data_IF_396791999328
#
_entry.id   IF_396791999328
#
_cell.length_a   1.000
_cell.length_b   1.000
_cell.length_c   1.000
_cell.angle_alpha   90.00
_cell.angle_beta   90.00
_cell.angle_gamma   90.00
#
_symmetry.space_group_name_H-M   'P 1'
#
loop_
_entity.id
_entity.type
_entity.pdbx_description
1 polymer ?
#
# COMPACT_ATOMS: atom_id res chain seq x y z
N UNK A 1 -2.95 15.37 -5.83
CA UNK A 1 -2.68 15.50 -4.78
C UNK A 1 -2.82 16.12 -3.80
N UNK A 2 -3.26 16.40 -2.56
CA UNK A 2 -4.19 17.21 -1.15
C UNK A 2 -3.14 18.49 -1.17
N UNK A 3 -2.13 18.72 -1.52
CA UNK A 3 -0.87 19.74 -1.30
C UNK A 3 -0.23 20.24 -2.58
N UNK A 4 -1.00 19.87 -3.89
CA UNK A 4 -0.32 20.86 -5.49
C UNK A 4 -1.93 21.67 -5.52
N UNK A 5 -1.79 22.54 -6.18
CA UNK A 5 -2.24 23.46 -7.24
C UNK A 5 -2.83 22.85 -8.05
N UNK A 6 -3.53 23.59 -8.98
CA UNK A 6 -4.28 23.16 -9.96
C UNK A 6 -3.42 22.79 -11.42
N UNK A 7 -2.08 23.49 -11.53
CA UNK A 7 -1.28 23.30 -12.40
C UNK A 7 -0.02 21.84 -11.72
N UNK A 8 -0.89 21.13 -10.76
CA UNK A 8 0.05 20.24 -10.26
C UNK A 8 1.35 20.61 -9.39
N UNK A 9 1.91 21.93 -9.15
CA UNK A 9 2.94 22.06 -8.36
C UNK A 9 2.51 22.61 -6.98
N UNK A 10 3.38 21.81 -6.02
CA UNK A 10 3.58 22.22 -4.62
C UNK A 10 3.03 23.57 -4.53
N UNK A 11 1.87 23.31 -3.17
CA UNK A 11 1.20 24.69 -2.67
C UNK A 11 1.80 24.81 -1.07
N UNK A 12 2.64 25.82 -1.09
CA UNK A 12 3.39 26.15 0.46
C UNK A 12 1.86 26.37 1.41
N UNK A 13 1.11 27.21 1.27
CA UNK A 13 -0.22 27.36 1.80
C UNK A 13 -1.29 26.65 2.37
N UNK A 14 -1.00 25.05 1.38
CA UNK A 14 -1.96 24.65 2.16
C UNK A 14 -0.97 22.91 2.60
N UNK A 15 0.37 23.11 2.12
CA UNK A 15 1.40 22.32 3.19
C UNK A 15 1.51 23.00 4.45
N UNK A 16 1.14 24.09 4.91
CA UNK A 16 1.36 25.55 5.83
C UNK A 16 0.07 24.68 6.46
N UNK A 17 -1.16 24.78 6.10
CA UNK A 17 -2.08 24.64 6.74
C UNK A 17 -2.23 22.74 7.47
N UNK A 18 -1.73 22.06 6.53
CA UNK A 18 -1.85 20.91 6.66
C UNK A 18 -0.88 21.00 8.44
N UNK A 19 0.45 20.97 8.13
CA UNK A 19 1.10 21.18 9.63
C UNK A 19 0.87 21.68 10.88
N UNK A 20 0.19 23.21 10.50
CA UNK A 20 -0.35 23.54 11.60
C UNK A 20 -1.24 22.87 12.60
N UNK A 21 -2.16 21.59 11.86
CA UNK A 21 -3.16 20.74 12.51
C UNK A 21 -2.22 19.74 12.96
N UNK A 22 -1.81 19.46 12.19
CA UNK A 22 -0.46 18.31 12.78
C UNK A 22 0.31 18.41 14.15
N UNK A 23 0.51 20.00 13.72
CA UNK A 23 1.45 20.60 14.98
C UNK A 23 1.13 20.43 16.68
N UNK A 24 -0.66 21.03 15.76
CA UNK A 24 -1.78 20.65 17.48
C UNK A 24 -1.68 19.74 18.13
N UNK A 25 -1.97 18.39 16.78
CA UNK A 25 -1.94 17.24 17.50
C UNK A 25 -0.65 16.33 18.48
N UNK A 26 0.53 16.76 17.87
CA UNK A 26 1.69 16.60 18.46
C UNK A 26 1.67 17.44 20.05
N UNK A 27 1.55 18.70 19.66
CA UNK A 27 1.78 19.46 20.96
C UNK A 27 0.52 19.00 21.89
N UNK A 28 -0.81 18.33 22.01
CA UNK A 28 -1.67 17.77 22.59
C UNK A 28 -1.24 16.21 23.20
N UNK A 29 0.16 15.93 22.84
CA UNK A 29 0.65 14.55 23.06
C UNK A 29 0.54 13.49 22.28
N UNK A 30 0.05 13.64 21.17
CA UNK A 30 -0.70 12.45 20.33
C UNK A 30 0.21 12.43 19.53
N UNK A 31 1.01 11.03 19.04
CA UNK A 31 2.00 10.68 17.92
C UNK A 31 1.46 10.92 16.15
N UNK A 32 2.31 11.34 15.52
CA UNK A 32 2.22 11.63 14.32
C UNK A 32 3.08 10.94 12.83
N UNK A 33 2.25 10.31 12.12
CA UNK A 33 3.41 9.51 10.61
C UNK A 33 2.42 10.55 9.99
N UNK A 34 3.59 11.56 9.25
CA UNK A 34 3.05 11.97 7.92
C UNK A 34 3.44 11.32 6.78
N UNK A 35 2.51 10.66 5.89
CA UNK A 35 3.07 10.22 4.45
C UNK A 35 2.42 10.76 3.84
N UNK A 36 3.35 11.49 2.50
CA UNK A 36 3.53 12.85 2.24
C UNK A 36 3.86 12.27 0.48
N UNK A 37 3.18 12.83 -0.48
CA UNK A 37 3.21 12.70 -1.57
C UNK A 37 4.03 14.27 -2.39
N UNK A 38 4.39 14.72 -3.47
CA UNK A 38 4.49 15.24 -4.10
C UNK A 38 6.18 15.72 -4.07
N UNK A 39 7.25 14.92 -4.20
CA UNK A 39 8.24 15.05 -4.03
C UNK A 39 9.22 15.29 -5.82
N UNK A 40 7.95 14.36 -6.81
CA UNK A 40 7.87 14.42 -8.17
C UNK A 40 7.75 15.98 -8.54
N UNK A 41 6.54 16.54 -8.17
CA UNK A 41 5.94 17.70 -8.47
C UNK A 41 6.83 19.04 -8.40
N UNK A 42 7.31 18.69 -6.95
CA UNK A 42 8.34 19.61 -5.96
C UNK A 42 9.63 19.94 -7.00
N UNK A 43 9.75 18.54 -7.38
CA UNK A 43 11.20 18.85 -8.80
C UNK A 43 11.32 19.41 -10.07
N UNK A 44 9.93 19.65 -10.09
CA UNK A 44 8.99 19.68 -11.89
C UNK A 44 10.25 21.36 -11.79
N UNK A 45 9.87 22.33 -11.34
CA UNK A 45 10.19 23.60 -11.06
C UNK A 45 11.63 23.51 -11.28
N UNK A 46 12.71 23.22 -10.23
CA UNK A 46 13.95 23.40 -10.70
C UNK A 46 14.83 22.52 -11.36
N UNK A 47 13.95 21.37 -12.45
CA UNK A 47 14.24 21.20 -13.38
C UNK A 47 14.09 22.10 -14.75
N UNK A 48 13.14 22.50 -14.65
CA UNK A 48 12.57 23.72 -15.61
C UNK A 48 11.48 22.83 -16.44
N UNK A 49 11.42 21.57 -15.97
CA UNK A 49 10.08 20.59 -16.64
C UNK A 49 8.61 21.63 -16.13
N UNK A 50 8.07 21.26 -17.73
CA UNK A 50 6.88 22.30 -17.95
C UNK A 50 5.79 21.27 -17.47
N UNK A 51 5.78 20.07 -17.81
CA UNK A 51 4.58 18.57 -17.54
C UNK A 51 5.83 17.45 -17.07
N UNK A 52 4.44 16.95 -15.95
CA UNK A 52 5.33 15.60 -15.36
C UNK A 52 5.67 14.56 -16.29
N UNK A 53 6.91 14.06 -16.19
CA UNK A 53 7.63 13.45 -16.83
C UNK A 53 7.18 11.93 -17.26
N UNK A 54 7.44 11.41 -18.58
CA UNK A 54 6.37 10.18 -18.68
C UNK A 54 7.54 8.77 -18.60
N UNK A 55 8.68 8.93 -18.79
CA UNK A 55 9.95 8.49 -18.80
C UNK A 55 10.71 8.23 -17.57
N UNK A 56 10.67 7.01 -17.09
CA UNK A 56 11.18 6.81 -15.77
C UNK A 56 12.89 7.42 -14.78
N UNK A 57 13.60 7.65 -15.92
CA UNK A 57 14.74 7.93 -15.35
C UNK A 57 14.70 9.84 -14.96
N UNK A 58 13.85 10.41 -15.91
CA UNK A 58 13.54 11.88 -15.39
C UNK A 58 12.43 11.93 -14.35
N UNK A 59 11.50 11.02 -14.06
CA UNK A 59 10.52 10.62 -12.57
C UNK A 59 11.55 10.77 -11.36
N UNK A 60 12.59 9.75 -11.72
CA UNK A 60 13.48 9.25 -11.16
C UNK A 60 14.22 10.74 -10.07
N UNK A 61 14.80 11.49 -11.33
CA UNK A 61 15.47 12.69 -11.22
C UNK A 61 14.92 13.96 -10.97
N UNK A 62 13.88 14.17 -10.83
CA UNK A 62 12.49 14.87 -10.31
C UNK A 62 12.17 14.37 -9.09
N UNK A 63 12.36 13.32 -8.75
CA UNK A 63 12.19 12.85 -7.38
C UNK A 63 13.27 13.59 -6.44
N UNK A 64 14.46 12.80 -6.50
CA UNK A 64 15.70 13.41 -6.50
C UNK A 64 15.76 14.41 -5.79
N UNK A 65 15.39 15.38 -6.94
CA UNK A 65 15.62 16.69 -6.65
C UNK A 65 14.52 17.28 -5.24
N UNK A 66 13.15 17.05 -5.85
CA UNK A 66 11.89 17.63 -5.38
C UNK A 66 11.93 17.13 -3.88
N UNK A 67 12.59 15.83 -3.54
CA UNK A 67 12.14 15.04 -2.30
C UNK A 67 12.96 16.02 -0.88
N UNK A 68 14.08 16.39 -1.26
CA UNK A 68 14.76 17.47 -0.30
C UNK A 68 14.34 18.48 0.03
N UNK A 69 14.00 19.61 -1.49
CA UNK A 69 12.92 20.47 -1.04
C UNK A 69 11.63 20.27 -0.76
N UNK A 70 10.85 19.44 -0.74
CA UNK A 70 9.36 19.02 -0.08
C UNK A 70 9.57 18.72 1.84
N UNK A 71 11.33 18.29 1.85
CA UNK A 71 11.35 17.41 3.80
C UNK A 71 11.87 19.11 4.00
N UNK A 72 12.42 20.01 3.16
CA UNK A 72 13.07 21.65 3.33
C UNK A 72 11.77 22.16 3.98
N UNK A 73 10.70 22.35 3.13
CA UNK A 73 9.29 22.70 3.64
C UNK A 73 8.80 22.61 4.53
N UNK A 74 8.44 20.99 4.92
CA UNK A 74 8.35 20.70 6.21
C UNK A 74 8.83 20.49 7.02
N UNK A 75 9.84 20.85 7.48
CA UNK A 75 11.11 21.39 8.57
C UNK A 75 10.59 22.58 8.75
N UNK A 76 10.84 23.45 7.75
CA UNK A 76 10.27 24.82 7.90
C UNK A 76 8.99 25.25 8.92
N UNK A 77 7.85 24.21 8.49
CA UNK A 77 6.47 24.38 8.64
C UNK A 77 6.48 24.25 10.04
N UNK A 78 7.44 23.01 10.35
CA UNK A 78 7.08 22.31 12.00
C UNK A 78 7.90 23.10 12.76
N UNK A 79 9.11 23.61 12.64
CA UNK A 79 10.07 24.35 13.09
C UNK A 79 9.07 25.40 13.71
N UNK A 80 8.49 26.70 13.01
CA UNK A 80 7.65 27.58 13.41
C UNK A 80 7.06 26.85 14.66
N UNK A 81 6.44 25.49 15.18
CA UNK A 81 5.92 25.17 16.15
C UNK A 81 6.63 24.56 17.02
N UNK A 82 8.15 24.40 16.65
CA UNK A 82 8.83 24.00 17.50
C UNK A 82 9.47 22.77 17.81
N UNK A 83 8.92 22.18 16.88
CA UNK A 83 8.40 20.59 16.41
C UNK A 83 9.91 20.57 15.36
N UNK A 84 10.17 18.90 15.58
CA UNK A 84 11.62 18.43 14.10
C UNK A 84 11.14 17.36 13.74
N UNK A 85 11.85 17.09 12.29
CA UNK A 85 11.37 15.97 11.44
C UNK A 85 11.89 15.39 11.16
N UNK A 86 11.74 13.67 11.20
CA UNK A 86 12.48 13.03 10.19
C UNK A 86 12.00 12.15 9.07
N UNK A 87 13.07 12.38 7.63
CA UNK A 87 12.81 11.55 6.61
C UNK A 87 12.81 10.10 7.22
N UNK A 88 12.18 9.77 6.15
CA UNK A 88 12.19 8.19 6.10
C UNK A 88 11.59 7.58 4.22
N UNK A 89 12.65 7.02 3.65
CA UNK A 89 11.82 6.76 2.14
C UNK A 89 12.28 5.19 2.61
N UNK A 90 11.20 4.94 2.19
CA UNK A 90 10.60 3.32 2.20
C UNK A 90 10.52 2.79 0.21
N UNK A 91 10.52 1.74 0.10
CA UNK A 91 10.52 0.90 -0.84
C UNK A 91 9.75 -0.32 -0.51
N UNK A 92 8.51 -0.71 -1.85
CA UNK A 92 7.85 -1.89 -1.87
C UNK A 92 8.76 -3.13 -1.17
N UNK A 93 9.91 -3.21 -0.92
CA UNK A 93 11.01 -4.50 -1.33
C UNK A 93 10.83 -4.27 0.61
N UNK A 94 11.17 -2.74 0.79
CA UNK A 94 11.72 -2.59 2.39
C UNK A 94 10.12 -3.17 3.72
N UNK A 95 9.15 -2.87 3.01
CA UNK A 95 8.25 -3.91 3.50
C UNK A 95 8.07 -5.39 3.35
N UNK A 96 8.52 -6.21 2.78
CA UNK A 96 8.30 -7.31 2.23
C UNK A 96 9.37 -7.87 3.18
N UNK A 97 10.90 -7.98 2.96
CA UNK A 97 11.96 -8.00 3.54
C UNK A 97 12.01 -7.99 5.31
N UNK A 98 11.60 -9.42 5.62
CA UNK A 98 11.41 -9.04 7.37
C UNK A 98 12.79 -8.29 8.28
N UNK A 99 14.00 -8.59 7.46
CA UNK A 99 14.79 -7.57 7.91
C UNK A 99 14.78 -5.96 7.86
N UNK A 100 14.53 -5.51 6.60
CA UNK A 100 14.17 -4.42 6.62
C UNK A 100 13.11 -3.86 7.49
N UNK A 101 11.67 -4.28 7.15
CA UNK A 101 10.82 -3.74 7.78
C UNK A 101 11.10 -3.66 9.32
N UNK A 102 11.76 -4.84 9.97
CA UNK A 102 11.83 -4.52 11.23
C UNK A 102 12.79 -3.12 11.47
N UNK A 103 13.55 -2.94 10.66
CA UNK A 103 14.21 -1.51 10.72
C UNK A 103 14.00 -0.49 10.90
N UNK A 104 13.00 -0.55 9.52
CA UNK A 104 12.11 0.83 9.66
C UNK A 104 11.47 0.74 10.90
N UNK A 105 10.45 -0.31 10.71
CA UNK A 105 9.75 0.27 12.23
C UNK A 105 10.36 0.18 13.61
N UNK A 106 11.44 -0.26 13.98
CA UNK A 106 12.35 0.35 15.29
C UNK A 106 13.01 1.89 14.67
N UNK A 107 13.40 2.53 13.30
CA UNK A 107 13.39 3.40 13.19
C UNK A 107 12.22 3.99 13.57
N UNK A 108 11.53 4.18 13.09
CA UNK A 108 9.84 5.02 13.12
C UNK A 108 9.50 4.98 14.96
N UNK A 109 9.59 3.82 15.27
CA UNK A 109 9.33 3.97 16.67
C UNK A 109 9.92 5.25 17.46
N UNK A 110 11.54 4.60 17.32
CA UNK A 110 12.59 5.64 17.61
C UNK A 110 12.34 6.81 17.70
N UNK A 111 11.76 7.38 16.46
CA UNK A 111 11.52 8.86 16.27
C UNK A 111 10.73 9.48 16.70
N UNK A 112 9.46 8.50 16.81
CA UNK A 112 7.99 8.97 17.64
C UNK A 112 8.46 9.13 19.44
N UNK A 113 9.30 8.19 20.16
CA UNK A 113 9.84 8.16 21.28
C UNK A 113 10.62 9.46 21.50
N UNK A 114 11.58 10.03 20.58
CA UNK A 114 11.84 11.39 20.80
C UNK A 114 11.57 12.69 20.05
N UNK A 115 10.03 12.92 19.72
CA UNK A 115 9.10 13.77 20.12
C UNK A 115 9.67 14.15 18.18
N UNK A 116 9.93 13.48 17.34
CA UNK A 116 10.53 14.10 16.11
C UNK A 116 8.92 13.06 15.53
N UNK A 117 8.44 13.97 14.41
CA UNK A 117 7.66 13.51 13.40
C UNK A 117 7.80 13.27 12.25
N UNK A 118 8.01 11.72 11.86
CA UNK A 118 8.26 11.21 10.90
C UNK A 118 7.40 11.51 9.52
N UNK A 119 8.29 11.77 8.50
CA UNK A 119 8.05 12.44 7.57
C UNK A 119 8.29 11.10 6.20
N UNK A 120 7.11 10.10 5.80
CA UNK A 120 7.35 8.75 4.86
C UNK A 120 7.16 9.25 3.78
N UNK A 121 8.43 8.88 2.53
CA UNK A 121 7.60 8.73 1.24
C UNK A 121 7.69 7.74 0.39
N UNK A 122 8.01 7.13 -0.47
CA UNK A 122 8.44 6.41 -1.61
C UNK A 122 9.61 6.58 -1.98
N UNK A 123 10.91 5.82 -1.95
CA UNK A 123 12.36 6.13 -2.38
C UNK A 123 11.73 6.00 -4.09
N UNK A 124 11.07 6.95 -4.79
CA UNK A 124 11.18 6.86 -5.99
C UNK A 124 12.86 6.89 -6.56
N UNK A 125 13.33 7.58 -6.14
CA UNK A 125 15.19 7.18 -6.75
C UNK A 125 15.38 5.90 -6.85
N UNK A 126 15.16 5.18 -6.32
CA UNK A 126 15.26 3.82 -6.40
C UNK A 126 14.17 2.54 -7.16
N UNK A 127 13.28 3.41 -7.00
CA UNK A 127 11.95 2.23 -7.57
C UNK A 127 11.83 1.94 -8.37
N UNK A 128 11.44 0.67 -9.10
CA UNK A 128 11.64 0.37 -10.62
C UNK A 128 10.29 0.00 -10.95
N UNK A 129 9.75 0.08 -12.48
CA UNK A 129 8.25 0.36 -12.94
C UNK A 129 7.14 -0.65 -12.37
N UNK A 130 8.22 -2.19 -11.94
CA UNK A 130 7.75 -3.22 -11.75
C UNK A 130 7.49 -2.94 -9.97
N UNK A 131 8.37 -2.57 -9.15
CA UNK A 131 8.41 -2.57 -7.45
C UNK A 131 7.92 -0.97 -6.98
N UNK A 132 7.26 -0.16 -7.49
CA UNK A 132 6.67 1.04 -7.44
C UNK A 132 4.92 0.88 -6.41
N UNK A 133 5.29 1.11 -5.41
CA UNK A 133 3.81 1.71 -4.54
C UNK A 133 2.80 2.35 -5.53
N UNK A 134 3.20 2.94 -6.32
CA UNK A 134 2.71 3.63 -7.70
C UNK A 134 1.84 4.46 -6.84
N UNK A 135 1.60 4.88 -5.65
CA UNK A 135 0.97 4.98 -4.99
C UNK A 135 0.72 5.40 -3.28
N UNK A 136 1.10 6.52 -2.81
CA UNK A 136 1.19 6.91 -1.41
C UNK A 136 0.31 6.54 -0.90
N UNK A 137 -1.09 5.73 -1.15
CA UNK A 137 -2.53 5.72 -0.47
C UNK A 137 -1.76 4.31 0.63
N UNK A 138 -0.98 3.55 -0.37
CA UNK A 138 -1.05 2.35 -0.21
C UNK A 138 0.40 2.28 0.74
N UNK A 139 1.58 2.60 0.81
CA UNK A 139 2.34 3.22 1.40
C UNK A 139 1.87 3.66 2.70
N UNK A 140 0.87 4.63 2.98
CA UNK A 140 0.46 5.08 3.81
C UNK A 140 -0.85 4.03 4.96
N UNK A 141 -1.27 2.89 4.41
CA UNK A 141 -1.88 1.81 4.92
C UNK A 141 -0.79 0.92 5.68
N UNK A 142 0.54 0.61 4.67
CA UNK A 142 1.55 -0.18 5.27
C UNK A 142 2.49 0.24 6.20
N UNK A 143 2.55 1.35 6.30
CA UNK A 143 2.94 2.21 7.21
C UNK A 143 2.21 2.52 8.25
N UNK A 144 0.96 3.15 8.67
CA UNK A 144 -0.03 2.86 9.78
C UNK A 144 0.33 1.25 10.64
N UNK A 145 0.12 -0.17 9.63
CA UNK A 145 0.45 -1.40 10.34
C UNK A 145 1.57 -0.89 11.12
N UNK A 146 2.76 -0.43 10.46
CA UNK A 146 4.27 -0.31 10.98
C UNK A 146 4.45 -0.01 11.95
N UNK A 147 4.20 1.19 12.53
CA UNK A 147 3.95 1.85 13.79
C UNK A 147 2.74 1.65 14.55
N UNK A 148 1.80 0.49 14.22
CA UNK A 148 0.68 0.70 14.61
C UNK A 148 -0.38 1.42 15.38
N UNK A 149 -0.48 2.40 14.21
CA UNK A 149 -1.45 3.31 14.82
C UNK A 149 -3.10 3.13 14.88
N UNK A 150 -3.51 3.63 15.59
CA UNK A 150 -4.72 3.60 15.88
C UNK A 150 -5.89 3.91 15.32
N UNK A 151 -5.54 5.21 13.83
CA UNK A 151 -6.32 4.95 12.85
C UNK A 151 -5.48 5.92 12.22
N UNK A 152 -5.84 5.85 10.60
CA UNK A 152 -5.26 6.06 9.83
C UNK A 152 -6.33 7.51 9.06
N UNK A 153 -6.23 8.55 8.44
CA UNK A 153 -6.70 9.88 7.90
C UNK A 153 -5.96 9.78 6.96
N UNK A 154 -6.64 9.61 5.87
CA UNK A 154 -6.23 9.69 4.28
C UNK A 154 -7.06 10.40 3.62
N UNK A 155 -6.61 11.76 2.73
CA UNK A 155 -6.70 12.65 2.79
C UNK A 155 -7.05 13.07 1.06
N UNK A 156 -7.85 13.30 0.61
CA UNK A 156 -8.30 13.29 -1.28
C UNK A 156 -9.03 14.60 -1.36
N UNK A 157 -9.57 14.78 -2.36
CA UNK A 157 -9.45 15.94 -3.08
C UNK A 157 -11.11 16.05 -2.88
N UNK A 158 -11.84 15.27 -2.30
CA UNK A 158 -13.08 14.95 -2.41
C UNK A 158 -13.05 15.04 -0.83
N UNK A 159 -14.86 15.49 0.11
CA UNK A 159 -14.98 15.55 1.21
C UNK A 159 -15.22 14.19 2.12
N UNK A 160 -15.56 12.45 0.77
CA UNK A 160 -15.50 11.47 1.38
C UNK A 160 -15.89 10.63 0.38
N UNK A 161 -16.31 9.23 0.66
CA UNK A 161 -16.72 8.53 -0.37
C UNK A 161 -18.43 9.25 -0.73
N UNK A 162 -18.62 8.28 -1.81
CA UNK A 162 -20.01 9.06 -2.76
C UNK A 162 -20.62 7.63 -3.02
N UNK A 163 -21.89 7.50 -3.19
CA UNK A 163 -22.51 6.53 -4.23
C UNK A 163 -22.01 6.48 -5.28
N UNK A 164 -21.72 7.58 -5.97
CA UNK A 164 -21.65 7.67 -7.36
C UNK A 164 -20.40 8.70 -7.70
N UNK A 165 -20.18 9.51 -8.62
CA UNK A 165 -19.44 10.95 -9.11
C UNK A 165 -20.41 11.81 -7.77
N UNK A 166 -19.71 13.04 -7.17
CA UNK A 166 -20.27 13.77 -6.45
C UNK A 166 -21.00 15.04 -7.02
N UNK A 167 -20.84 15.14 -8.60
CA UNK A 167 -21.87 16.28 -9.35
C UNK A 167 -22.63 15.10 -9.93
N UNK A 168 -22.85 14.14 -9.51
CA UNK A 168 -23.55 13.44 -10.58
C UNK A 168 -25.45 13.49 -9.63
N UNK A 169 -26.08 13.65 -10.03
CA UNK A 169 -27.70 14.26 -9.38
C UNK A 169 -27.87 12.62 -8.38
N UNK A 170 -28.33 12.89 -7.19
CA UNK A 170 -28.44 11.77 -6.14
C UNK A 170 -27.73 11.41 -5.51
N UNK A 171 -26.25 11.56 -6.08
CA UNK A 171 -25.05 10.99 -5.44
C UNK A 171 -25.13 11.42 -3.64
N UNK A 172 -24.85 10.70 -2.93
CA UNK A 172 -24.89 10.89 -1.79
C UNK A 172 -23.55 10.61 -1.25
N UNK A 173 -22.91 11.05 0.04
CA UNK A 173 -21.76 10.78 0.46
C UNK A 173 -22.25 9.96 1.58
N UNK A 174 -21.31 8.90 1.69
CA UNK A 174 -21.62 7.60 2.42
C UNK A 174 -20.66 8.24 3.84
N UNK A 175 -21.18 8.12 4.99
CA UNK A 175 -20.91 8.39 6.47
C UNK A 175 -20.15 7.89 6.66
N UNK A 176 -20.62 6.19 6.75
CA UNK A 176 -19.81 4.83 7.48
C UNK A 176 -19.77 3.72 6.78
N UNK A 177 -18.87 2.94 6.39
CA UNK A 177 -18.34 1.46 6.09
C UNK A 177 -18.24 0.66 7.11
N UNK A 178 -19.03 -0.60 7.15
CA UNK A 178 -18.87 -1.43 8.93
C UNK A 178 -17.92 -2.73 7.88
N UNK A 179 -18.20 -2.88 6.60
CA UNK A 179 -17.84 -3.74 5.76
C UNK A 179 -17.89 -4.27 4.39
N UNK A 180 -17.48 -5.15 3.64
CA UNK A 180 -17.37 -4.93 1.95
C UNK A 180 -18.85 -4.66 1.83
N UNK A 181 -20.21 -5.08 1.96
CA UNK A 181 -21.32 -5.53 1.83
C UNK A 181 -21.50 -3.89 1.79
N UNK A 182 -21.08 -2.93 2.07
CA UNK A 182 -21.85 -1.26 2.42
C UNK A 182 -21.24 -0.52 1.24
N UNK A 183 -20.16 -0.94 0.28
CA UNK A 183 -19.52 -0.45 -0.97
C UNK A 183 -20.33 -1.44 -2.25
N UNK A 184 -21.18 -2.02 -1.66
CA UNK A 184 -22.29 -2.94 -2.91
C UNK A 184 -22.96 -1.98 -3.79
N UNK A 185 -22.52 -2.41 -5.14
CA UNK A 185 -23.45 -0.73 -5.95
C UNK A 185 -22.77 0.75 -5.94
N UNK A 186 -21.99 0.93 -5.19
CA UNK A 186 -21.14 1.89 -5.28
C UNK A 186 -20.25 2.63 -6.39
N UNK A 187 -20.37 3.09 -7.14
CA UNK A 187 -19.70 3.49 -8.39
C UNK A 187 -18.62 4.24 -8.15
N UNK A 188 -17.30 3.86 -8.09
CA UNK A 188 -15.93 4.18 -8.13
C UNK A 188 -15.07 4.60 -9.39
N UNK A 189 -15.78 4.34 -10.80
CA UNK A 189 -15.54 4.43 -11.74
C UNK A 189 -15.24 6.20 -12.33
N UNK A 190 -14.98 7.18 -11.31
CA UNK A 190 -15.29 8.12 -11.31
C UNK A 190 -13.69 8.32 -11.71
N UNK A 191 -12.65 9.16 -12.29
CA UNK A 191 -11.58 8.75 -12.48
C UNK A 191 -11.33 10.32 -11.48
N UNK A 192 -10.14 10.12 -10.61
CA UNK A 192 -9.81 11.49 -9.86
C UNK A 192 -8.93 12.35 -10.86
N UNK A 193 -8.49 13.41 -9.71
CA UNK A 193 -7.91 14.79 -10.54
C UNK A 193 -6.64 14.18 -11.53
N UNK A 194 -7.07 15.56 -12.30
CA UNK A 194 -6.10 15.44 -13.95
C UNK A 194 -4.46 15.10 -13.06
N UNK A 195 -4.30 15.22 -12.08
CA UNK A 195 -2.95 15.35 -11.72
C UNK A 195 -2.15 14.25 -10.78
N UNK A 196 -2.81 13.48 -10.21
CA UNK A 196 -2.59 12.19 -9.89
C UNK A 196 -2.64 10.98 -10.13
N UNK A 197 -1.85 10.16 -9.86
CA UNK A 197 -1.75 8.66 -10.34
C UNK A 197 -2.92 7.64 -9.20
N UNK A 198 -3.17 8.25 -8.34
CA UNK A 198 -4.37 7.61 -7.58
C UNK A 198 -5.60 7.90 -7.87
N UNK A 199 -6.80 7.28 -8.13
CA UNK A 199 -8.02 7.02 -8.29
C UNK A 199 -8.69 6.47 -6.82
N UNK A 200 -9.88 7.05 -7.03
CA UNK A 200 -10.99 6.80 -5.61
C UNK A 200 -10.71 4.90 -5.79
N UNK A 201 -10.61 4.07 -6.44
CA UNK A 201 -10.68 2.73 -6.37
C UNK A 201 -8.72 2.36 -5.82
N UNK A 202 -7.87 3.31 -5.78
CA UNK A 202 -6.69 2.73 -5.34
C UNK A 202 -6.87 2.90 -3.69
N UNK A 203 -7.28 4.24 -3.56
CA UNK A 203 -7.81 4.35 -1.99
C UNK A 203 -8.51 3.61 -1.26
N UNK A 204 -9.69 2.98 -2.02
CA UNK A 204 -10.38 1.90 -1.26
C UNK A 204 -9.74 1.00 -0.84
N UNK A 205 -8.59 0.25 -2.03
CA UNK A 205 -7.71 -0.52 -1.94
C UNK A 205 -6.77 -0.50 -0.44
N UNK A 206 -6.10 0.83 -0.27
CA UNK A 206 -5.42 1.16 0.44
C UNK A 206 -6.51 1.27 2.14
N UNK A 207 -7.69 1.72 2.15
CA UNK A 207 -8.41 1.61 3.09
C UNK A 207 -8.59 0.02 3.44
N UNK A 208 -9.09 -1.35 2.63
CA UNK A 208 -9.07 -2.44 2.58
C UNK A 208 -8.05 -3.00 3.45
N UNK A 209 -6.52 -2.70 2.93
CA UNK A 209 -5.63 -2.59 3.57
C UNK A 209 -5.60 -2.34 4.97
N UNK A 210 -5.38 -1.24 5.47
CA UNK A 210 -5.55 -0.89 6.68
C UNK A 210 -6.36 -1.57 7.50
N UNK A 211 -7.99 -1.24 7.02
CA UNK A 211 -9.20 -1.90 7.92
C UNK A 211 -8.92 -3.34 8.14
N UNK A 212 -8.34 -4.29 7.38
CA UNK A 212 -8.17 -5.80 7.44
C UNK A 212 -7.04 -5.88 8.29
N UNK A 213 -6.10 -5.15 9.06
CA UNK A 213 -5.09 -4.65 9.72
C UNK A 213 -5.58 -4.79 11.17
N UNK A 214 -6.74 -4.34 11.00
CA UNK A 214 -7.40 -3.93 12.44
C UNK A 214 -7.13 -2.29 12.85
N UNK A 215 -7.37 -1.38 11.83
CA UNK A 215 -6.67 0.14 11.78
C UNK A 215 -8.00 0.76 11.15
N UNK A 216 -9.04 1.47 11.69
CA UNK A 216 -10.22 2.27 11.44
C UNK A 216 -9.34 2.99 10.45
N UNK A 217 -10.45 3.67 9.37
CA UNK A 217 -9.82 4.70 8.45
C UNK A 217 -10.70 6.19 8.33
N UNK A 218 -10.27 7.28 8.13
CA UNK A 218 -11.28 8.37 7.64
C UNK A 218 -10.85 8.86 6.38
N UNK A 219 -11.38 8.47 5.15
CA UNK A 219 -11.09 9.66 4.22
C UNK A 219 -11.84 10.57 3.86
N UNK A 220 -11.31 11.73 3.97
CA UNK A 220 -12.00 12.86 3.99
C UNK A 220 -10.95 14.03 2.65
N UNK A 221 -11.40 15.57 3.20
CA UNK A 221 -10.71 16.56 2.21
C UNK A 221 -9.32 17.10 3.04
N UNK A 222 -8.24 17.62 3.04
CA UNK A 222 -7.28 18.66 3.71
C UNK A 222 -7.87 19.31 4.58
N UNK A 223 -9.21 20.51 3.52
CA UNK A 223 -9.54 21.18 4.77
C UNK A 223 -10.47 20.45 5.83
N UNK A 224 -10.90 19.28 5.90
CA UNK A 224 -11.19 18.65 6.67
C UNK A 224 -10.34 18.36 7.90
N UNK A 225 -8.98 17.86 7.60
CA UNK A 225 -8.63 17.44 8.30
C UNK A 225 -8.57 17.86 9.98
N UNK A 226 -9.02 18.61 10.20
CA UNK A 226 -8.45 19.11 11.80
C UNK A 226 -9.65 18.60 12.14
N UNK A 227 -11.30 18.76 12.08
CA UNK A 227 -12.60 18.26 12.54
C UNK A 227 -12.49 16.74 12.49
N UNK A 228 -11.88 15.59 11.47
CA UNK A 228 -11.62 13.95 11.78
C UNK A 228 -11.18 13.87 12.68
N UNK A 229 -9.28 14.62 12.75
CA UNK A 229 -8.83 14.76 14.22
C UNK A 229 -9.40 14.87 15.39
N UNK A 230 -10.07 16.09 15.32
CA UNK A 230 -11.00 15.74 16.44
C UNK A 230 -12.41 15.28 16.47
N UNK A 231 -12.38 14.07 15.95
CA UNK A 231 -13.51 12.73 15.90
C UNK A 231 -14.55 13.28 15.36
N UNK A 232 -14.92 14.64 14.73
CA UNK A 232 -16.49 14.93 14.30
C UNK A 232 -16.72 13.85 13.28
N UNK A 233 -18.13 13.60 12.86
CA UNK A 233 -18.32 13.43 11.91
C UNK A 233 -18.36 13.99 10.36
N UNK A 234 -17.21 13.77 10.21
CA UNK A 234 -17.10 14.76 8.72
C UNK A 234 -16.22 13.18 7.79
N UNK A 235 -16.74 13.06 6.75
CA UNK A 235 -15.74 12.32 5.27
C UNK A 235 -16.35 10.96 5.55
N UNK A 236 -15.78 10.21 5.73
CA UNK A 236 -15.90 8.43 5.31
C UNK A 236 -15.33 7.69 6.34
N UNK A 237 -16.15 7.32 7.30
CA UNK A 237 -15.46 6.47 8.23
C UNK A 237 -15.30 5.20 7.59
N UNK A 238 -14.42 4.04 8.18
CA UNK A 238 -14.07 2.73 7.73
C UNK A 238 -14.22 2.32 8.93
N UNK A 239 -14.80 1.23 9.41
CA UNK A 239 -14.46 0.37 10.57
C UNK A 239 -13.28 -0.58 10.30
N UNK A 240 -12.61 -0.99 11.22
CA UNK A 240 -11.70 -2.36 11.35
C UNK A 240 -12.13 -3.08 11.11
N UNK A 241 -11.74 -4.32 10.06
CA UNK A 241 -12.72 -5.50 9.58
C UNK A 241 -12.23 -6.43 10.23
N UNK A 242 -10.61 -6.45 10.57
CA UNK A 242 -9.40 -7.90 10.80
C UNK A 242 -8.74 -7.46 12.27
N UNK A 243 -8.32 -8.09 12.12
CA UNK A 243 -7.09 -8.37 13.49
C UNK A 243 -5.59 -8.11 12.62
N UNK A 244 -4.51 -7.56 13.81
CA UNK A 244 -3.17 -7.12 13.28
C UNK A 244 -3.24 -8.47 12.60
N UNK A 245 -2.00 -8.85 11.23
CA UNK A 245 -1.78 -9.59 10.69
C UNK A 245 -0.17 -9.47 10.54
N UNK A 246 0.25 -10.09 9.80
CA UNK A 246 1.59 -9.79 9.31
C UNK A 246 1.85 -9.34 8.36
N UNK A 247 2.73 -8.23 8.02
CA UNK A 247 2.51 -6.85 6.98
C UNK A 247 2.92 -7.67 6.02
N UNK A 248 3.91 -8.75 5.65
CA UNK A 248 4.43 -9.75 4.50
C UNK A 248 2.97 -9.85 3.86
N UNK A 249 2.07 -10.48 4.84
CA UNK A 249 0.61 -11.43 4.30
C UNK A 249 -0.26 -10.45 3.84
N UNK A 250 -0.07 -8.85 4.17
CA UNK A 250 -1.04 -7.35 3.94
C UNK A 250 -0.47 -7.48 2.66
N UNK A 251 1.28 -7.13 2.17
CA UNK A 251 1.42 -6.55 1.65
C UNK A 251 0.79 -7.46 0.17
N UNK A 252 1.60 -8.45 0.61
CA UNK A 252 1.04 -10.19 -0.81
C UNK A 252 -0.80 -10.12 -1.21
N UNK A 253 -1.46 -10.02 -0.14
CA UNK A 253 -3.17 -9.81 -0.26
C UNK A 253 -3.38 -8.99 -1.34
N UNK A 254 -3.07 -7.47 -0.59
CA UNK A 254 -3.31 -6.08 -1.49
C UNK A 254 -2.27 -5.13 -2.22
N UNK A 255 -1.07 -5.48 -1.88
CA UNK A 255 -0.03 -4.49 -2.98
C UNK A 255 0.58 -4.70 -3.83
N UNK A 256 1.17 -6.52 -3.49
CA UNK A 256 1.91 -7.11 -4.66
C UNK A 256 1.46 -6.80 -5.86
N UNK A 257 1.84 -6.73 -7.02
CA UNK A 257 1.88 -6.64 -8.38
C UNK A 257 2.16 -8.78 -8.61
N UNK A 258 1.19 -9.73 -9.06
CA UNK A 258 1.42 -11.02 -9.35
C UNK A 258 2.78 -10.61 -10.58
N UNK A 259 3.24 -11.58 -10.51
CA UNK A 259 4.33 -11.73 -11.76
C UNK A 259 3.95 -13.26 -12.99
N UNK A 260 2.91 -14.14 -12.01
CA UNK A 260 2.63 -15.52 -12.66
C UNK A 260 1.80 -15.90 -11.63
N UNK A 261 0.81 -17.25 -12.02
CA UNK A 261 0.04 -17.68 -11.89
C UNK A 261 0.61 -19.28 -11.70
N UNK A 262 -0.14 -19.91 -10.86
CA UNK A 262 0.01 -21.45 -10.28
C UNK A 262 -1.35 -21.76 -10.77
N UNK A 263 -1.61 -22.72 -11.63
CA UNK A 263 -2.62 -23.29 -11.58
C UNK A 263 -2.89 -24.93 -10.70
N UNK A 264 -3.95 -24.84 -9.43
CA UNK A 264 -4.18 -26.00 -9.01
C UNK A 264 -5.59 -26.83 -9.20
N UNK A 265 -4.85 -28.42 -8.86
CA UNK A 265 -6.11 -29.48 -8.74
C UNK A 265 -6.38 -29.13 -7.68
N UNK A 266 -8.11 -29.74 -7.85
CA UNK A 266 -9.16 -29.34 -6.71
C UNK A 266 -8.37 -29.95 -5.14
N UNK A 267 -7.65 -31.25 -5.37
CA UNK A 267 -7.29 -31.34 -4.37
C UNK A 267 -6.32 -30.46 -3.29
N UNK A 268 -5.14 -29.90 -4.42
CA UNK A 268 -4.76 -28.81 -3.81
C UNK A 268 -4.89 -27.56 -3.63
N UNK A 269 -6.06 -27.01 -4.19
CA UNK A 269 -7.36 -26.02 -3.75
C UNK A 269 -8.09 -25.92 -2.14
N UNK A 270 -8.37 -27.55 -1.90
CA UNK A 270 -9.15 -27.92 -0.83
C UNK A 270 -7.94 -27.86 0.50
N UNK A 271 -6.59 -28.16 0.28
CA UNK A 271 -5.29 -28.00 1.03
C UNK A 271 -5.82 -27.15 1.20
N UNK A 272 -5.34 -25.91 0.66
CA UNK A 272 -4.67 -24.77 0.93
C UNK A 272 -5.25 -23.54 1.69
N UNK A 273 -6.69 -23.77 0.42
CA UNK A 273 -8.21 -22.77 1.26
C UNK A 273 -8.75 -23.30 1.96
N UNK A 274 -8.69 -24.83 2.70
CA UNK A 274 -9.83 -24.89 3.18
C UNK A 274 -8.59 -25.36 4.90
N UNK A 275 -7.72 -26.08 4.51
CA UNK A 275 -6.68 -26.98 5.48
C UNK A 275 -5.50 -26.19 5.91
N UNK A 276 -5.24 -24.80 5.11
CA UNK A 276 -4.08 -24.29 5.45
C UNK A 276 -3.03 -24.76 5.38
N UNK A 277 -2.91 -25.20 4.12
CA UNK A 277 -1.77 -26.48 3.94
C UNK A 277 -0.84 -25.58 3.10
N UNK A 278 0.55 -25.71 2.70
CA UNK A 278 1.71 -25.58 1.89
C UNK A 278 1.14 -26.28 0.80
N UNK A 279 1.54 -25.24 -0.36
CA UNK A 279 1.38 -25.99 -1.56
C UNK A 279 2.67 -26.42 -2.12
N UNK A 280 2.38 -27.68 -2.20
CA UNK A 280 3.51 -28.75 -2.83
C UNK A 280 3.31 -28.81 -4.30
N UNK A 281 4.42 -29.15 -5.18
CA UNK A 281 4.81 -29.36 -6.39
C UNK A 281 3.65 -30.34 -7.03
N UNK A 282 3.14 -31.07 -6.66
CA UNK A 282 2.50 -32.26 -6.95
C UNK A 282 0.79 -31.83 -7.24
N UNK A 283 0.52 -30.51 -6.25
CA UNK A 283 -0.52 -30.63 -6.63
C UNK A 283 -1.15 -29.01 -7.70
N UNK A 284 0.10 -28.84 -8.82
CA UNK A 284 0.09 -27.45 -9.61
C UNK A 284 0.02 -28.29 -11.03
N UNK A 285 -0.79 -27.87 -12.54
CA UNK A 285 -1.03 -28.65 -13.18
C UNK A 285 -0.67 -27.56 -14.07
N UNK A 286 -0.30 -26.61 -13.97
CA UNK A 286 0.43 -25.35 -15.02
C UNK A 286 0.87 -24.56 -14.15
N UNK A 287 2.10 -23.61 -14.84
CA UNK A 287 2.68 -22.63 -14.14
C UNK A 287 2.08 -21.41 -15.37
N UNK A 288 2.04 -20.27 -15.63
CA UNK A 288 1.74 -19.27 -16.45
C UNK A 288 2.52 -18.00 -16.03
N UNK A 289 3.42 -17.38 -16.74
CA UNK A 289 3.68 -15.51 -16.83
C UNK A 289 5.34 -16.04 -15.87
N UNK A 290 6.29 -14.98 -16.01
CA UNK A 290 7.73 -15.17 -16.00
C UNK A 290 8.06 -14.33 -14.40
N UNK A 291 8.64 -15.07 -14.00
CA UNK A 291 8.68 -15.15 -12.34
C UNK A 291 10.14 -15.68 -11.88
N UNK A 292 10.81 -15.06 -10.72
CA UNK A 292 12.16 -15.78 -10.06
C UNK A 292 10.95 -16.12 -8.45
N UNK A 293 12.03 -16.69 -8.00
CA UNK A 293 12.01 -17.47 -6.43
C UNK A 293 11.94 -15.97 -5.21
N UNK A 294 10.95 -16.32 -4.84
CA UNK A 294 10.38 -15.33 -3.92
C UNK A 294 9.55 -13.99 -4.58
N UNK A 295 9.11 -13.99 -5.69
CA UNK A 295 7.92 -13.52 -6.44
C UNK A 295 6.78 -13.66 -6.16
N UNK A 296 5.81 -12.79 -5.68
CA UNK A 296 4.21 -12.76 -5.55
C UNK A 296 3.77 -13.54 -6.74
N UNK A 297 2.86 -15.02 -6.52
CA UNK A 297 2.22 -14.99 -7.90
C UNK A 297 0.47 -15.66 -7.39
N UNK A 298 -0.20 -15.91 -8.15
CA UNK A 298 -1.61 -15.64 -7.94
C UNK A 298 -1.67 -17.52 -7.85
N UNK A 299 -2.33 -17.92 -7.08
CA UNK A 299 -2.84 -19.39 -6.88
C UNK A 299 -4.36 -19.58 -7.31
N UNK A 300 -4.35 -19.88 -8.48
CA UNK A 300 -5.94 -20.10 -9.14
C UNK A 300 -6.04 -21.61 -9.59
N UNK A 301 -7.90 -21.69 -9.26
CA UNK A 301 -8.53 -23.21 -9.49
C UNK A 301 -8.59 -22.99 -11.10
N UNK A 302 -8.49 -24.70 -10.85
CA UNK A 302 -8.91 -24.91 -12.77
C UNK A 302 -9.61 -23.83 -13.74
N UNK A 303 -11.11 -23.15 -13.32
CA UNK A 303 -11.58 -22.66 -13.97
C UNK A 303 -11.24 -20.77 -13.83
N UNK A 304 -9.54 -20.92 -13.48
CA UNK A 304 -9.22 -19.72 -13.31
C UNK A 304 -9.69 -18.17 -12.15
N UNK A 305 -10.11 -19.14 -11.06
CA UNK A 305 -10.48 -18.22 -9.84
C UNK A 305 -9.22 -18.04 -9.28
N UNK A 306 -8.74 -17.02 -8.73
CA UNK A 306 -7.78 -16.77 -7.99
C UNK A 306 -8.23 -17.26 -6.35
N UNK A 307 -7.76 -18.22 -5.57
CA UNK A 307 -8.32 -18.60 -4.58
C UNK A 307 -7.11 -17.90 -3.42
N UNK A 308 -5.74 -17.74 -3.90
CA UNK A 308 -4.69 -17.41 -2.80
C UNK A 308 -3.88 -16.51 -3.88
N UNK A 309 -3.32 -15.87 -2.37
CA UNK A 309 -1.98 -15.02 -3.33
C UNK A 309 -0.22 -16.02 -2.31
N UNK A 310 0.93 -15.98 -3.04
CA UNK A 310 1.72 -16.62 -2.58
C UNK A 310 3.01 -16.14 -2.93
N UNK A 311 4.53 -16.14 -2.16
CA UNK A 311 5.60 -15.89 -2.43
C UNK A 311 6.44 -17.46 -3.08
N UNK A 312 6.32 -17.39 -4.42
CA UNK A 312 6.87 -18.97 -4.62
C UNK A 312 8.13 -19.16 -4.35
N UNK A 313 8.76 -20.39 -4.18
CA UNK A 313 9.98 -21.00 -3.76
C UNK A 313 11.15 -21.32 -4.95
N UNK A 314 10.27 -20.83 -6.07
CA UNK A 314 11.24 -21.66 -7.38
C UNK A 314 11.09 -20.77 -8.06
N UNK A 315 11.99 -20.47 -9.65
CA UNK A 315 11.53 -19.91 -11.07
C UNK A 315 10.70 -20.68 -11.96
N UNK A 316 10.07 -19.79 -12.27
CA UNK A 316 8.73 -20.19 -13.81
C UNK A 316 9.76 -20.71 -14.66
N UNK A 317 10.91 -21.14 -14.56
CA UNK A 317 12.22 -22.02 -15.11
C UNK A 317 12.08 -23.95 -14.72
N UNK A 318 11.87 -23.58 -13.54
CA UNK A 318 12.38 -24.13 -12.48
C UNK A 318 11.05 -25.69 -11.96
N UNK A 319 9.88 -24.70 -11.45
CA UNK A 319 8.68 -25.00 -11.50
C UNK A 319 7.62 -25.88 -12.66
N UNK A 320 8.27 -25.81 -13.92
CA UNK A 320 7.45 -27.02 -14.84
C UNK A 320 7.88 -28.20 -14.25
N UNK A 321 9.38 -28.75 -14.00
CA UNK A 321 9.78 -29.78 -13.81
C UNK A 321 9.70 -30.38 -12.79
N UNK A 322 8.91 -29.51 -11.75
CA UNK A 322 8.79 -30.42 -10.28
C UNK A 322 6.85 -30.81 -10.63
N UNK A 323 6.36 -30.32 -11.73
CA UNK A 323 4.75 -30.32 -11.39
C UNK A 323 4.57 -31.72 -11.61
N UNK A 324 3.15 -32.08 -10.54
CA UNK A 324 2.80 -33.59 -10.42
C UNK A 324 3.75 -34.42 -9.53
N UNK A 325 5.08 -34.01 -8.99
CA UNK A 325 5.91 -34.68 -8.58
C UNK A 325 5.65 -34.97 -6.76
N UNK A 326 5.94 -35.76 -6.01
CA UNK A 326 5.65 -35.88 -4.87
C UNK A 326 7.41 -35.58 -3.96
N UNK A 327 7.57 -34.36 -3.31
CA UNK A 327 8.92 -34.08 -2.98
C UNK A 327 9.94 -35.23 -2.27
N UNK A 328 9.31 -36.25 -2.07
CA UNK A 328 10.29 -37.31 -1.79
C UNK A 328 10.79 -37.61 -3.54
N UNK A 329 10.40 -37.74 -4.08
CA UNK A 329 10.36 -38.05 -5.57
C UNK A 329 11.09 -37.36 -5.80
N UNK A 330 11.05 -35.49 -5.91
CA UNK A 330 11.94 -35.03 -6.25
C UNK A 330 13.36 -35.01 -5.32
N UNK A 331 13.00 -35.11 -4.20
CA UNK A 331 14.34 -35.16 -3.38
C UNK A 331 15.30 -35.94 -3.94
N UNK A 332 14.57 -37.18 -3.95
CA UNK A 332 15.54 -38.56 -4.60
C UNK A 332 16.09 -38.47 -5.99
N UNK A 333 15.65 -37.53 -6.97
CA UNK A 333 15.95 -37.48 -8.21
C UNK A 333 17.14 -36.38 -8.22
N UNK A 334 16.15 -34.98 -7.50
CA UNK A 334 16.82 -33.78 -7.86
C UNK A 334 18.12 -33.25 -6.91
N UNK A 335 18.01 -33.81 -5.20
CA UNK A 335 19.02 -34.19 -4.34
C UNK A 335 18.37 -33.29 -3.20
N UNK A 336 19.08 -32.81 -2.56
CA UNK A 336 18.55 -31.52 -1.10
C UNK A 336 18.53 -30.12 -1.84
N UNK A 337 17.51 -29.60 -1.13
CA UNK A 337 16.96 -28.45 -1.85
C UNK A 337 15.67 -28.11 -3.00
N UNK A 338 15.39 -29.71 -3.54
CA UNK A 338 14.09 -29.54 -4.09
C UNK A 338 12.92 -30.43 -3.74
N UNK A 339 13.15 -30.78 -2.12
CA UNK A 339 11.81 -31.06 -1.27
C UNK A 339 11.02 -30.12 -0.71
N UNK A 340 11.17 -29.05 -1.51
CA UNK A 340 10.42 -28.13 -0.84
C UNK A 340 9.09 -27.69 -1.20
N UNK A 341 8.15 -26.99 -0.59
CA UNK A 341 7.31 -26.65 -1.08
C UNK A 341 7.17 -25.27 -2.24
N UNK A 342 5.97 -25.20 -3.20
CA UNK A 342 6.14 -24.00 -4.39
C UNK A 342 5.86 -22.73 -3.84
N UNK A 343 4.98 -22.93 -2.54
CA UNK A 343 4.60 -21.73 -1.73
C UNK A 343 4.49 -22.30 0.04
N UNK A 344 4.90 -21.86 0.87
CA UNK A 344 4.85 -22.53 1.82
C UNK A 344 3.30 -21.62 2.46
N UNK A 345 2.92 -22.51 3.57
CA UNK A 345 2.02 -21.57 4.22
C UNK A 345 1.73 -20.33 5.28
N UNK A 346 2.96 -19.99 5.35
CA UNK A 346 3.56 -18.95 6.23
C UNK A 346 4.13 -17.80 5.22
N UNK A 347 4.12 -18.07 4.15
CA UNK A 347 3.75 -17.10 2.16
C UNK A 347 3.15 -16.91 1.79
N UNK A 348 1.76 -17.54 1.85
CA UNK A 348 0.50 -17.51 1.92
C UNK A 348 -0.78 -16.59 2.32
N UNK A 349 -1.45 -15.99 1.29
CA UNK A 349 -2.90 -15.50 1.80
C UNK A 349 -3.94 -16.02 1.14
N UNK A 350 -4.81 -15.87 1.59
CA UNK A 350 -6.37 -16.32 1.14
C UNK A 350 -6.97 -15.31 -0.01
N UNK A 351 -7.42 -14.96 -0.83
CA UNK A 351 -8.26 -14.10 -1.61
C UNK A 351 -9.31 -14.65 -1.00
N UNK A 352 -9.97 -13.63 -0.03
CA UNK A 352 -11.53 -13.45 0.27
C UNK A 352 -12.18 -13.49 -1.37
N UNK A 353 -13.67 -14.18 -1.76
CA UNK A 353 -14.03 -14.36 -2.59
C UNK A 353 -15.09 -12.95 -2.71
N UNK A 354 -14.69 -11.85 -3.00
CA UNK A 354 -15.87 -10.83 -3.56
C UNK A 354 -16.94 -11.30 -3.93
N UNK A 355 -17.94 -12.36 -2.57
CA UNK A 355 -19.47 -12.41 -2.83
C UNK A 355 -20.35 -11.70 -3.26
#
# INVERSE_FOLDING_TARGET
>A
SSLTDADGRLDPARLRSLVDVLAARVTAGHQVVLVSSGAIATGMDPLGLARRPRDLATQQAAASVGQGLLVAHYTRAFHEHGLRVGQVLLTAEDTMRRGQYRNAQRALDRLLDLGIVPIVNENDTVATDEIRFGDNDRLAALVSHLVHADAMVLLTDVDGLYTGPPNRPGSRRITEVRGPRDLEGVDVSARGSRVGTGGMVTKLESVAIATASGIPVVLTSAAQVAPALDGAEVGTWFAATGRRTSTRLLWLAYAARTHGRLVLDDGAVRAVVERGKSLLPAGVVAVEGEFEAGDPVELAAADGTVVARGLVGYSSQEAPDLLGRSTQDLRADLGEGYDRELVHRDDLVLVRRRR
#
